data_IF_241093686079
#
_entry.id   IF_241093686079
#
_cell.length_a   1.000
_cell.length_b   1.000
_cell.length_c   1.000
_cell.angle_alpha   90.00
_cell.angle_beta   90.00
_cell.angle_gamma   90.00
#
_symmetry.space_group_name_H-M   'P 1'
#
loop_
_entity.id
_entity.type
_entity.pdbx_description
1 polymer ?
#
# COMPACT_ATOMS: atom_id res chain seq x y z
N UNK A 1 -25.17 11.79 -6.16
CA UNK A 1 -24.01 12.30 -5.93
C UNK A 1 -23.54 11.61 -4.74
N UNK A 2 -22.49 10.85 -4.35
CA UNK A 2 -21.93 9.93 -3.18
C UNK A 2 -21.53 10.69 -2.60
N UNK A 3 -21.41 10.67 -0.98
CA UNK A 3 -20.28 11.18 -0.25
C UNK A 3 -18.96 10.41 -0.30
N UNK A 4 -17.60 11.44 -0.23
CA UNK A 4 -16.59 10.96 -0.45
C UNK A 4 -16.28 10.78 1.16
N UNK A 5 -15.51 9.54 1.94
CA UNK A 5 -15.16 10.01 2.85
C UNK A 5 -13.32 9.70 3.26
N UNK A 6 -12.74 11.03 3.77
CA UNK A 6 -11.42 10.85 3.86
C UNK A 6 -10.92 10.30 5.16
N UNK A 7 -9.77 9.44 5.37
CA UNK A 7 -9.42 9.49 7.07
C UNK A 7 -7.72 9.74 6.79
N UNK A 8 -7.30 10.28 7.80
CA UNK A 8 -5.89 10.47 7.87
C UNK A 8 -5.65 10.04 9.38
N UNK A 9 -4.33 9.81 9.35
CA UNK A 9 -3.50 9.66 10.90
C UNK A 9 -1.66 9.79 10.59
N UNK A 10 -1.06 10.32 11.78
CA UNK A 10 0.10 10.33 12.14
C UNK A 10 0.32 9.92 12.41
N UNK A 11 1.71 9.08 12.74
CA UNK A 11 2.30 8.19 13.59
C UNK A 11 4.49 8.51 13.64
N UNK A 12 4.87 8.76 14.84
CA UNK A 12 6.21 8.91 14.91
C UNK A 12 7.06 7.22 14.82
N UNK A 13 7.85 7.20 14.12
CA UNK A 13 8.57 6.35 14.14
C UNK A 13 10.12 6.25 14.11
N UNK A 14 10.60 5.76 14.96
CA UNK A 14 12.03 5.56 15.65
C UNK A 14 13.25 5.28 14.64
N UNK A 15 13.26 5.77 13.14
CA UNK A 15 13.77 5.03 12.38
C UNK A 15 14.25 6.31 11.13
N UNK A 16 15.26 6.36 10.34
CA UNK A 16 15.89 7.13 9.20
C UNK A 16 14.17 6.72 8.07
N UNK A 17 14.18 7.55 7.16
CA UNK A 17 12.99 7.42 6.27
C UNK A 17 13.08 6.80 5.05
N UNK A 18 14.79 6.29 5.07
CA UNK A 18 14.45 5.30 4.06
C UNK A 18 14.66 3.98 4.79
N UNK A 19 14.87 3.49 6.07
CA UNK A 19 14.87 2.53 6.27
C UNK A 19 12.98 2.07 6.67
N UNK A 20 12.18 2.85 7.16
CA UNK A 20 10.58 3.26 7.19
C UNK A 20 10.21 2.60 5.74
N UNK A 21 10.73 3.63 4.55
CA UNK A 21 9.71 2.99 3.29
C UNK A 21 10.31 1.56 3.05
N UNK A 22 11.27 1.14 2.90
CA UNK A 22 11.74 0.21 2.81
C UNK A 22 11.03 -1.10 3.42
N UNK A 23 10.40 -0.92 4.21
CA UNK A 23 9.66 -1.95 5.25
C UNK A 23 8.32 -1.98 4.44
N UNK A 24 7.93 -0.94 4.43
CA UNK A 24 6.65 -0.48 3.91
C UNK A 24 6.53 -0.98 2.11
N UNK A 25 7.42 -0.90 1.77
CA UNK A 25 7.36 -1.50 0.31
C UNK A 25 7.43 -3.00 0.31
N UNK A 26 8.04 -3.56 0.98
CA UNK A 26 7.86 -5.33 1.65
C UNK A 26 6.77 -5.63 2.06
N UNK A 27 6.02 -5.38 2.29
CA UNK A 27 4.64 -5.55 2.70
C UNK A 27 4.53 -7.04 2.90
N UNK A 28 4.79 -7.38 1.42
CA UNK A 28 4.55 -8.70 1.59
C UNK A 28 4.93 -10.29 2.49
N UNK A 29 6.26 -9.72 2.93
CA UNK A 29 6.81 -10.46 4.25
C UNK A 29 6.45 -9.82 5.56
N UNK A 30 5.27 -9.68 5.50
CA UNK A 30 5.07 -8.46 7.14
C UNK A 30 3.55 -9.49 6.70
N UNK A 31 3.50 -10.47 6.94
CA UNK A 31 1.96 -11.10 6.90
C UNK A 31 0.85 -10.48 8.11
N UNK A 32 1.40 -9.90 9.40
CA UNK A 32 0.48 -9.45 10.14
C UNK A 32 -0.26 -7.92 9.56
N UNK A 33 0.51 -7.07 8.78
CA UNK A 33 -0.02 -6.04 7.79
C UNK A 33 -1.16 -6.50 7.49
N UNK A 34 -0.97 -7.69 6.40
CA UNK A 34 -1.94 -7.69 5.05
C UNK A 34 -2.86 -9.01 5.55
N UNK A 35 -3.45 -8.81 6.66
CA UNK A 35 -3.80 -10.27 7.39
C UNK A 35 -5.40 -9.30 6.91
N UNK A 36 -5.95 -8.29 6.99
CA UNK A 36 -7.19 -7.72 6.96
C UNK A 36 -7.19 -7.14 5.21
N UNK A 37 -5.47 -7.17 4.46
CA UNK A 37 -5.75 -6.00 3.25
C UNK A 37 -4.63 -6.93 2.50
N UNK A 38 -4.46 -7.30 0.60
CA UNK A 38 -3.91 -7.26 0.18
C UNK A 38 -3.44 -6.39 -1.36
N UNK A 39 -2.62 -6.32 -1.33
CA UNK A 39 -2.06 -4.82 -2.08
C UNK A 39 -1.19 -5.73 -3.41
N UNK A 40 -1.59 -5.75 -4.91
CA UNK A 40 -1.09 -6.48 -5.69
C UNK A 40 -0.68 -5.53 -6.77
N UNK A 41 0.46 -5.67 -7.17
CA UNK A 41 1.15 -4.64 -7.93
C UNK A 41 -0.01 -4.92 -9.94
N UNK A 42 -0.03 -3.84 -10.36
CA UNK A 42 -0.86 -3.83 -11.64
C UNK A 42 -0.07 -5.32 -12.49
N UNK A 43 1.00 -5.93 -12.53
CA UNK A 43 1.77 -7.02 -12.70
C UNK A 43 2.30 -7.91 -11.74
N UNK A 44 2.22 -9.34 -12.44
CA UNK A 44 2.59 -10.38 -10.92
C UNK A 44 4.20 -10.42 -10.95
N UNK A 45 5.11 -9.28 -12.03
CA UNK A 45 6.02 -9.36 -12.19
C UNK A 45 7.06 -8.51 -11.74
N UNK A 46 6.09 -7.35 -10.99
CA UNK A 46 6.73 -6.12 -10.76
C UNK A 46 6.64 -6.10 -9.21
N UNK A 47 7.88 -5.54 -9.13
CA UNK A 47 7.95 -6.11 -7.13
C UNK A 47 7.27 -4.62 -6.35
N UNK A 48 7.03 -4.55 -5.11
CA UNK A 48 6.71 -3.57 -4.36
C UNK A 48 7.49 -2.50 -4.69
N UNK A 49 8.89 -2.63 -4.54
CA UNK A 49 9.75 -1.82 -4.49
C UNK A 49 9.77 -0.99 -5.75
N UNK A 50 10.00 -2.23 -6.69
CA UNK A 50 9.93 -1.17 -8.10
C UNK A 50 8.92 0.05 -8.64
N UNK A 51 7.35 0.08 -7.68
CA UNK A 51 6.65 0.85 -7.84
C UNK A 51 7.05 2.36 -7.62
N UNK A 52 6.73 3.29 -8.98
CA UNK A 52 6.76 4.93 -8.95
C UNK A 52 5.53 5.35 -8.67
N UNK A 53 5.34 6.98 -8.27
CA UNK A 53 4.28 7.79 -8.84
C UNK A 53 3.88 7.67 -9.98
N UNK A 54 2.54 7.35 -10.09
CA UNK A 54 1.43 7.59 -10.97
C UNK A 54 1.70 6.42 -11.73
N UNK A 55 1.59 4.51 -10.72
CA UNK A 55 1.46 3.91 -10.65
C UNK A 55 0.18 3.19 -10.66
N UNK A 56 -0.41 1.80 -10.79
CA UNK A 56 -1.89 1.82 -10.47
C UNK A 56 -1.85 0.59 -9.34
N UNK A 57 -1.85 0.25 -8.79
CA UNK A 57 -1.95 -1.47 -7.22
C UNK A 57 -3.60 -1.50 -7.76
N UNK A 58 -3.68 -2.86 -7.21
CA UNK A 58 -4.73 -3.47 -7.17
C UNK A 58 -4.92 -3.99 -5.33
N UNK A 59 -5.77 -2.91 -4.57
CA UNK A 59 -5.45 -3.15 -3.09
C UNK A 59 -6.91 -3.72 -2.81
N UNK A 60 -7.44 -4.90 -2.29
CA UNK A 60 -8.10 -5.64 -1.72
C UNK A 60 -8.41 -5.40 -0.44
N UNK A 61 -9.96 -4.94 0.28
CA UNK A 61 -9.76 -4.90 1.68
C UNK A 61 -10.98 -5.52 2.21
N UNK A 62 -11.51 -6.61 3.15
CA UNK A 62 -12.41 -7.28 3.38
C UNK A 62 -13.21 -7.93 1.79
N UNK A 63 -12.86 -7.95 1.20
CA UNK A 63 -13.88 -8.14 -0.08
C UNK A 63 -13.58 -7.17 -1.07
N UNK A 64 -13.64 -5.97 -0.83
CA UNK A 64 -13.70 -5.05 -1.46
C UNK A 64 -12.26 -4.52 -2.20
N UNK A 65 -12.19 -4.16 -3.61
CA UNK A 65 -11.13 -4.52 -4.78
C UNK A 65 -11.29 -3.20 -4.97
N UNK A 66 -10.30 -2.23 -4.95
CA UNK A 66 -9.99 -0.94 -5.50
C UNK A 66 -8.71 -1.01 -6.07
N UNK A 67 -8.71 0.28 -6.80
CA UNK A 67 -7.37 0.60 -8.12
C UNK A 67 -6.55 1.56 -7.46
N UNK A 68 -6.12 1.85 -6.70
CA UNK A 68 -5.53 3.43 -6.40
C UNK A 68 -4.21 3.57 -7.21
N UNK A 69 -3.89 5.11 -7.60
CA UNK A 69 -2.92 5.26 -8.44
C UNK A 69 -2.00 5.74 -6.74
N UNK A 70 -0.49 5.39 -7.59
CA UNK A 70 0.71 5.93 -6.34
C UNK A 70 0.62 7.61 -6.02
N UNK A 71 0.68 8.30 -5.49
CA UNK A 71 1.03 9.70 -6.04
C UNK A 71 2.09 10.66 -4.51
#
# INVERSE_FOLDING_TARGET
>A
MGQSYSISTEVEIAAPPPTVRSVFLDWERYHEFTKVWTITTRTESTKAHELREGDTVKASIKGMTFKPKIV
#
